data_IF_821088296598
#
_entry.id   IF_821088296598
#
_cell.length_a   1.000
_cell.length_b   1.000
_cell.length_c   1.000
_cell.angle_alpha   90.00
_cell.angle_beta   90.00
_cell.angle_gamma   90.00
#
_symmetry.space_group_name_H-M   'P 1'
#
loop_
_entity.id
_entity.type
_entity.pdbx_description
1 polymer ?
#
# COMPACT_ATOMS: atom_id res chain seq x y z
N UNK A 1 -5.84 62.01 -0.19
CA UNK A 1 -4.96 60.97 -0.65
C UNK A 1 -4.83 60.53 0.66
N UNK A 2 -5.11 59.53 0.64
CA UNK A 2 -6.01 58.34 1.76
C UNK A 2 -5.12 56.96 1.80
N UNK A 3 -4.53 56.54 2.62
CA UNK A 3 -3.85 55.36 2.50
C UNK A 3 -4.65 54.13 3.26
N UNK A 4 -4.86 52.81 2.33
CA UNK A 4 -5.38 52.04 2.43
C UNK A 4 -5.14 51.26 3.95
N UNK A 5 -6.08 50.71 4.90
CA UNK A 5 -6.28 50.17 6.26
C UNK A 5 -5.67 48.85 6.46
N UNK A 6 -4.87 48.66 7.31
CA UNK A 6 -4.38 47.31 7.46
C UNK A 6 -4.70 45.97 7.70
N UNK A 7 -4.66 45.12 7.06
CA UNK A 7 -4.83 43.84 7.06
C UNK A 7 -4.84 42.64 8.24
N UNK A 8 -5.54 42.71 9.06
CA UNK A 8 -5.40 41.74 10.37
C UNK A 8 -5.56 40.15 9.65
N UNK A 9 -4.48 39.33 9.98
CA UNK A 9 -4.21 38.13 10.19
C UNK A 9 -4.27 37.55 11.26
N UNK A 10 -5.77 36.35 11.44
CA UNK A 10 -6.34 35.76 12.44
C UNK A 10 -4.96 34.55 12.63
N UNK A 11 -4.02 34.37 13.43
CA UNK A 11 -3.22 33.18 13.58
C UNK A 11 -3.81 32.12 14.38
N UNK A 12 -4.95 31.11 13.66
CA UNK A 12 -5.50 29.67 14.27
C UNK A 12 -4.19 28.88 15.09
N UNK A 13 -4.13 28.73 16.11
CA UNK A 13 -3.29 27.72 16.57
C UNK A 13 -3.84 26.74 16.95
N UNK A 14 -3.48 25.69 16.16
CA UNK A 14 -3.82 24.46 15.62
C UNK A 14 -3.16 23.60 17.18
N UNK A 15 -3.80 23.60 18.15
CA UNK A 15 -3.70 22.68 19.40
C UNK A 15 -3.64 21.02 19.21
N UNK A 16 -2.53 20.41 18.94
CA UNK A 16 -2.73 18.56 18.99
C UNK A 16 -3.01 18.74 20.49
N UNK A 17 -3.92 18.21 20.88
CA UNK A 17 -4.66 17.02 21.63
C UNK A 17 -3.87 15.57 21.45
N UNK A 18 -2.71 15.40 22.19
CA UNK A 18 -2.57 14.32 22.33
C UNK A 18 -3.67 13.34 23.33
N UNK A 19 -4.61 12.39 23.03
CA UNK A 19 -5.32 11.62 24.31
C UNK A 19 -4.77 10.99 24.67
N UNK A 20 -4.54 11.09 26.40
CA UNK A 20 -3.91 9.76 26.91
C UNK A 20 -4.17 8.49 26.93
N UNK A 21 -2.72 7.83 26.48
CA UNK A 21 -2.90 6.59 25.85
C UNK A 21 -3.77 5.91 27.44
N UNK A 22 -4.53 5.03 27.43
CA UNK A 22 -5.18 3.79 28.49
C UNK A 22 -4.16 2.90 28.64
N UNK A 23 -3.05 2.80 30.26
CA UNK A 23 -2.43 1.83 30.04
C UNK A 23 -2.99 0.45 30.73
N UNK A 24 -4.05 0.49 31.02
CA UNK A 24 -5.06 -0.24 31.26
C UNK A 24 -6.13 -1.63 30.28
N UNK A 25 -5.84 -1.14 28.95
CA UNK A 25 -5.57 -2.11 27.67
C UNK A 25 -5.01 -2.78 27.83
N UNK A 26 -5.42 -4.54 28.25
CA UNK A 26 -4.41 -5.40 27.73
C UNK A 26 -4.31 -5.82 26.50
N UNK A 27 -2.64 -5.46 26.12
CA UNK A 27 -2.02 -5.99 25.14
C UNK A 27 -2.74 -6.67 24.51
N UNK A 28 -2.68 -6.78 22.90
CA UNK A 28 -3.62 -7.90 22.45
C UNK A 28 -2.77 -8.97 22.74
N UNK A 29 -3.48 -10.06 22.41
CA UNK A 29 -3.00 -11.58 22.82
C UNK A 29 -2.54 -11.77 21.56
N UNK A 30 -1.31 -11.56 21.39
CA UNK A 30 -0.69 -12.65 20.03
C UNK A 30 -1.12 -13.74 19.81
N UNK A 31 -2.16 -14.33 19.37
CA UNK A 31 -2.50 -15.65 19.28
C UNK A 31 -1.05 -15.91 18.45
N UNK A 32 -0.21 -16.66 19.31
CA UNK A 32 0.79 -17.82 18.31
C UNK A 32 -0.11 -18.75 17.53
N UNK A 33 -0.34 -18.03 16.23
CA UNK A 33 -1.00 -19.31 15.07
C UNK A 33 0.33 -19.52 14.91
N UNK A 34 0.89 -20.85 15.21
CA UNK A 34 1.74 -21.60 14.96
C UNK A 34 1.48 -21.72 13.66
N UNK A 35 2.44 -21.37 12.53
CA UNK A 35 2.79 -21.91 11.22
C UNK A 35 3.29 -22.68 11.44
N UNK A 36 2.42 -24.02 11.43
CA UNK A 36 3.26 -25.05 10.78
C UNK A 36 3.48 -24.70 9.36
N UNK A 37 4.70 -24.86 8.58
CA UNK A 37 5.02 -24.66 7.39
C UNK A 37 4.29 -25.78 6.81
N UNK A 38 3.13 -25.39 6.72
CA UNK A 38 2.11 -26.64 5.58
C UNK A 38 2.59 -26.06 4.56
N UNK A 39 4.19 -26.46 3.91
CA UNK A 39 3.65 -26.90 2.45
C UNK A 39 2.17 -26.58 1.91
N UNK A 40 1.97 -26.08 0.82
CA UNK A 40 0.48 -25.77 1.05
C UNK A 40 0.43 -26.64 -0.31
N UNK A 41 -0.12 -28.09 0.76
CA UNK A 41 -0.74 -29.06 -0.43
C UNK A 41 -1.54 -29.13 -1.30
N UNK A 42 -1.67 -29.29 -2.61
CA UNK A 42 -2.65 -28.77 -3.49
C UNK A 42 -4.18 -29.24 -3.26
N UNK A 43 -4.02 -29.76 -2.27
CA UNK A 43 -5.82 -30.25 -1.91
C UNK A 43 -6.06 -29.13 -0.48
N UNK A 44 -5.52 -28.47 -0.58
CA UNK A 44 -6.55 -26.92 0.22
C UNK A 44 -6.64 -25.79 -0.12
N UNK A 45 -6.71 -25.90 -1.61
CA UNK A 45 -6.82 -25.27 -3.05
C UNK A 45 -8.06 -25.08 -3.30
N UNK A 46 -8.85 -26.63 -3.23
CA UNK A 46 -10.40 -26.88 -2.87
C UNK A 46 -11.44 -25.96 -1.95
N UNK A 47 -11.30 -26.27 -0.73
CA UNK A 47 -11.99 -25.67 0.58
C UNK A 47 -12.26 -24.10 0.37
N UNK A 48 -11.35 -23.25 -0.14
CA UNK A 48 -11.16 -21.90 0.31
C UNK A 48 -11.61 -21.09 -0.72
N UNK A 49 -12.23 -21.85 -1.79
CA UNK A 49 -13.03 -20.70 -2.87
C UNK A 49 -14.24 -20.42 -2.84
N UNK A 50 -14.62 -21.12 -1.81
CA UNK A 50 -16.26 -20.99 -1.23
C UNK A 50 -16.28 -19.29 -0.57
N UNK A 51 -15.32 -19.34 0.01
CA UNK A 51 -15.02 -17.92 0.63
C UNK A 51 -14.75 -16.37 -0.21
N UNK A 52 -14.03 -16.67 -1.37
CA UNK A 52 -13.68 -15.27 -2.41
C UNK A 52 -15.13 -15.00 -2.41
N UNK A 53 -15.13 -13.31 -2.16
CA UNK A 53 -16.17 -12.62 -2.93
C UNK A 53 -15.46 -11.93 -4.43
N UNK A 54 -16.44 -11.87 -5.11
CA UNK A 54 -16.23 -11.11 -6.38
C UNK A 54 -16.70 -9.98 -6.60
N UNK A 55 -16.08 -9.26 -7.40
CA UNK A 55 -15.95 -7.49 -7.23
C UNK A 55 -16.55 -7.22 -8.43
N UNK A 56 -17.40 -6.79 -9.15
CA UNK A 56 -17.25 -6.60 -10.55
C UNK A 56 -17.59 -4.79 -10.98
N UNK A 57 -16.59 -4.26 -11.94
CA UNK A 57 -16.42 -3.33 -12.36
C UNK A 57 -16.49 -3.31 -13.59
N UNK A 58 -17.31 -2.34 -14.14
CA UNK A 58 -18.17 -2.82 -15.65
C UNK A 58 -18.13 -0.98 -16.52
N UNK A 59 -18.05 -1.30 -17.89
CA UNK A 59 -17.93 0.09 -18.82
C UNK A 59 -19.61 0.06 -18.95
N UNK A 60 -20.09 1.24 -19.49
CA UNK A 60 -21.98 1.11 -20.30
C UNK A 60 -21.67 1.51 -21.34
N UNK A 61 -22.09 0.77 -23.08
CA UNK A 61 -22.06 1.96 -23.66
C UNK A 61 -23.38 1.24 -24.13
N UNK A 62 -24.34 2.13 -24.63
CA UNK A 62 -25.58 2.83 -25.07
C UNK A 62 -26.52 1.64 -24.06
N UNK A 63 -26.32 1.96 -22.63
CA UNK A 63 -27.28 1.27 -22.15
C UNK A 63 -26.60 -0.08 -21.81
N UNK A 64 -25.99 -0.72 -22.94
CA UNK A 64 -25.70 -1.77 -21.93
C UNK A 64 -23.83 -1.90 -21.58
N UNK A 65 -23.42 -3.13 -21.08
CA UNK A 65 -21.99 -3.58 -20.58
C UNK A 65 -21.49 -4.13 -21.91
N UNK A 66 -20.48 -3.44 -21.69
CA UNK A 66 -19.50 -4.07 -22.76
C UNK A 66 -18.33 -4.56 -22.44
N UNK A 67 -17.50 -4.27 -21.36
CA UNK A 67 -16.61 -4.23 -20.69
C UNK A 67 -16.78 -4.66 -18.88
N UNK A 68 -16.38 -5.79 -18.62
CA UNK A 68 -16.31 -5.90 -17.43
C UNK A 68 -15.02 -6.38 -16.97
N UNK A 69 -15.03 -6.18 -15.59
CA UNK A 69 -13.89 -6.74 -14.82
C UNK A 69 -13.79 -7.24 -13.52
N UNK A 70 -14.04 -8.62 -13.76
CA UNK A 70 -14.23 -9.19 -11.93
C UNK A 70 -12.93 -9.10 -11.27
N UNK A 71 -12.86 -9.30 -10.07
CA UNK A 71 -11.96 -9.47 -8.98
C UNK A 71 -12.02 -10.44 -7.90
N UNK A 72 -11.56 -11.50 -7.43
CA UNK A 72 -11.62 -12.22 -6.14
C UNK A 72 -10.84 -11.97 -5.21
N UNK A 73 -11.47 -11.54 -3.85
CA UNK A 73 -10.34 -11.30 -2.73
C UNK A 73 -11.36 -12.21 -1.48
N UNK A 74 -10.89 -11.78 -0.61
CA UNK A 74 -11.63 -12.21 0.84
C UNK A 74 -12.22 -11.00 1.72
N UNK A 75 -13.07 -10.02 0.72
CA UNK A 75 -13.44 -9.33 1.57
C UNK A 75 -14.80 -9.91 2.29
N UNK A 76 -15.23 -9.29 3.52
CA UNK A 76 -16.20 -9.97 3.73
C UNK A 76 -17.74 -9.81 3.07
N UNK A 77 -17.47 -8.77 2.45
CA UNK A 77 -18.78 -8.40 1.07
C UNK A 77 -18.74 -7.93 0.04
N UNK A 78 -18.96 -8.05 -1.08
CA UNK A 78 -19.02 -7.47 -2.41
C UNK A 78 -19.00 -6.14 -2.68
N UNK A 79 -19.37 -5.55 -1.54
CA UNK A 79 -19.50 -3.77 -1.84
C UNK A 79 -18.04 -3.54 -0.84
N UNK A 80 -17.71 -4.18 -0.53
CA UNK A 80 -16.28 -3.20 0.27
C UNK A 80 -14.99 -3.49 -0.59
N UNK A 81 -14.05 -2.43 -0.45
CA UNK A 81 -13.20 -2.73 -1.30
C UNK A 81 -11.97 -3.98 -0.94
N UNK A 82 -11.41 -4.36 -2.70
CA UNK A 82 -10.98 -5.53 -2.78
C UNK A 82 -9.77 -5.40 -1.47
N UNK A 83 -9.14 -6.15 -0.55
CA UNK A 83 -7.94 -6.26 -0.28
C UNK A 83 -7.35 -7.35 -0.33
N UNK A 84 -5.63 -7.08 -0.44
CA UNK A 84 -4.98 -8.01 -1.14
C UNK A 84 -3.94 -7.73 0.10
N UNK A 85 -3.06 -8.64 0.29
CA UNK A 85 -1.71 -8.95 1.51
C UNK A 85 -0.45 -9.07 0.77
N UNK A 86 0.64 -9.31 1.09
CA UNK A 86 1.65 -9.56 0.58
C UNK A 86 1.80 -10.87 -0.18
N UNK A 87 2.35 -11.81 -1.27
CA UNK A 87 2.67 -12.69 -1.67
C UNK A 87 1.20 -13.25 -2.10
N UNK A 88 -0.21 -12.45 -2.07
CA UNK A 88 -1.10 -12.87 -2.58
C UNK A 88 -1.07 -13.31 -4.15
N UNK A 89 -1.58 -13.99 -4.62
CA UNK A 89 -2.47 -13.70 -5.95
C UNK A 89 -3.49 -13.24 -6.35
N UNK A 90 -3.36 -12.00 -7.20
CA UNK A 90 -4.57 -11.30 -7.40
C UNK A 90 -5.10 -12.29 -8.85
N UNK A 91 -6.53 -12.83 -8.89
CA UNK A 91 -7.07 -13.16 -9.61
C UNK A 91 -8.15 -12.89 -9.90
N UNK A 92 -8.82 -12.99 -11.19
CA UNK A 92 -10.39 -12.89 -11.79
C UNK A 92 -10.28 -13.08 -13.31
N UNK A 93 -11.24 -11.78 -13.97
CA UNK A 93 -11.47 -11.81 -15.38
C UNK A 93 -11.99 -10.93 -15.84
N UNK A 94 -11.55 -10.83 -17.53
CA UNK A 94 -11.71 -9.86 -18.13
C UNK A 94 -12.79 -10.02 -19.19
N UNK A 95 -13.58 -9.44 -19.38
CA UNK A 95 -15.52 -10.04 -19.98
C UNK A 95 -15.72 -8.97 -21.05
N UNK A 96 -15.68 -8.97 -22.08
CA UNK A 96 -16.07 -8.52 -23.36
C UNK A 96 -17.01 -8.98 -24.24
N UNK A 97 -18.42 -8.02 -23.76
CA UNK A 97 -19.74 -8.02 -25.02
C UNK A 97 -19.46 -7.40 -25.84
N UNK A 98 -19.24 -7.94 -27.11
CA UNK A 98 -19.78 -7.00 -28.64
C UNK A 98 -20.70 -7.51 -29.35
N UNK A 99 -21.40 -6.28 -29.88
CA UNK A 99 -22.49 -6.50 -30.66
C UNK A 99 -22.26 -7.65 -32.26
N UNK A 100 -23.51 -8.16 -32.52
CA UNK A 100 -23.33 -8.76 -33.58
C UNK A 100 -22.40 -8.79 -34.84
N UNK A 101 -22.35 -6.63 -34.88
CA UNK A 101 -21.10 -6.33 -36.07
C UNK A 101 -19.68 -7.45 -35.73
N UNK A 102 -19.27 -7.21 -34.26
CA UNK A 102 -18.42 -7.87 -34.15
C UNK A 102 -17.28 -6.40 -33.63
N UNK A 103 -15.87 -6.29 -33.62
CA UNK A 103 -15.44 -5.55 -33.97
C UNK A 103 -13.84 -5.75 -33.86
N UNK A 104 -12.91 -5.39 -34.57
CA UNK A 104 -11.48 -5.10 -34.52
C UNK A 104 -10.95 -4.73 -32.84
N UNK A 105 -10.08 -5.86 -32.43
CA UNK A 105 -9.88 -5.39 -30.96
C UNK A 105 -8.26 -6.01 -31.32
N UNK A 106 -7.39 -5.52 -31.17
CA UNK A 106 -5.88 -5.34 -31.11
C UNK A 106 -5.36 -6.59 -30.01
N UNK A 107 -5.47 -5.84 -28.67
CA UNK A 107 -5.46 -6.55 -27.56
C UNK A 107 -6.08 -6.11 -26.50
N UNK A 108 -5.95 -7.14 -25.49
CA UNK A 108 -6.71 -6.88 -24.28
C UNK A 108 -5.46 -7.22 -23.37
N UNK A 109 -5.66 -6.68 -22.14
CA UNK A 109 -4.50 -6.57 -21.04
C UNK A 109 -4.94 -6.12 -19.76
N UNK A 110 -4.69 -6.90 -18.70
CA UNK A 110 -4.91 -6.23 -17.40
C UNK A 110 -3.20 -5.62 -16.94
N UNK A 111 -3.60 -5.08 -15.93
CA UNK A 111 -1.83 -4.05 -15.33
C UNK A 111 -2.43 -3.84 -14.08
N UNK A 112 -1.64 -4.59 -13.09
CA UNK A 112 -1.23 -3.88 -11.93
C UNK A 112 -0.71 -2.48 -11.58
N UNK A 113 -1.07 -1.34 -11.14
CA UNK A 113 0.02 -0.01 -11.20
C UNK A 113 -0.13 0.28 -9.24
N UNK A 114 1.01 0.45 -9.20
CA UNK A 114 0.70 0.95 -7.89
C UNK A 114 1.34 2.47 -8.27
N UNK A 115 0.99 3.70 -7.56
CA UNK A 115 0.58 5.08 -7.44
C UNK A 115 0.99 5.70 -6.18
N UNK A 116 2.08 6.58 -5.60
CA UNK A 116 2.55 7.84 -4.94
C UNK A 116 2.00 8.93 -5.34
N UNK A 117 1.01 9.36 -4.99
CA UNK A 117 0.64 10.86 -5.05
C UNK A 117 0.69 12.13 -4.04
N UNK A 118 1.13 13.15 -4.01
CA UNK A 118 1.58 13.79 -3.36
C UNK A 118 0.95 15.56 -3.88
N UNK A 119 0.76 16.47 -3.05
CA UNK A 119 0.72 17.66 -3.88
C UNK A 119 1.66 18.40 -5.00
N UNK A 120 3.31 17.72 -4.50
CA UNK A 120 4.75 18.32 -5.27
C UNK A 120 4.84 17.09 -5.96
N UNK A 121 4.66 15.71 -5.89
CA UNK A 121 5.15 14.84 -6.96
C UNK A 121 4.00 13.90 -6.64
N UNK A 122 4.36 13.06 -8.30
CA UNK A 122 3.48 11.92 -8.18
C UNK A 122 4.62 11.04 -9.46
N UNK A 123 4.41 9.76 -8.61
CA UNK A 123 5.58 8.73 -9.05
C UNK A 123 4.78 7.21 -9.39
N UNK A 124 4.97 6.40 -10.14
CA UNK A 124 4.32 5.59 -10.68
C UNK A 124 5.46 4.08 -10.22
N UNK A 125 5.55 3.80 -8.42
CA UNK A 125 6.48 2.35 -7.98
C UNK A 125 6.43 1.46 -8.89
N UNK A 126 4.89 1.01 -9.15
CA UNK A 126 4.41 -0.68 -9.89
C UNK A 126 3.52 -0.43 -11.32
N UNK A 127 4.50 -1.36 -11.93
CA UNK A 127 4.18 -1.71 -13.19
C UNK A 127 4.29 -3.08 -13.65
N UNK A 128 2.99 -3.78 -13.42
CA UNK A 128 3.17 -5.19 -14.23
C UNK A 128 2.04 -5.55 -14.96
N UNK A 129 2.03 -5.90 -16.09
CA UNK A 129 1.17 -6.22 -17.28
C UNK A 129 0.86 -7.35 -17.55
N UNK A 130 -0.05 -8.32 -17.38
CA UNK A 130 -0.52 -9.38 -18.61
C UNK A 130 -1.63 -8.99 -19.65
N UNK A 131 -0.91 -9.41 -20.58
CA UNK A 131 -1.51 -9.75 -21.68
C UNK A 131 -2.30 -11.05 -22.03
N UNK A 132 -3.96 -10.51 -21.95
CA UNK A 132 -4.72 -11.78 -22.28
C UNK A 132 -5.38 -11.62 -23.48
N UNK A 133 -5.37 -11.28 -24.46
CA UNK A 133 -5.28 -11.71 -25.75
C UNK A 133 -4.74 -10.52 -26.73
N UNK A 134 -4.03 -10.96 -28.15
CA UNK A 134 -3.44 -10.18 -29.15
C UNK A 134 -3.88 -10.90 -30.59
N UNK A 135 -4.01 -9.88 -31.34
CA UNK A 135 -4.30 -9.99 -32.81
C UNK A 135 -2.98 -9.87 -33.94
N UNK A 136 -2.61 -9.03 -33.64
CA UNK A 136 -1.03 -8.99 -34.44
C UNK A 136 -0.14 -9.49 -33.58
N UNK A 137 0.97 -10.09 -34.07
CA UNK A 137 2.35 -10.15 -33.75
C UNK A 137 2.91 -8.86 -33.39
N UNK A 138 2.82 -7.62 -34.23
CA UNK A 138 3.29 -6.66 -33.99
C UNK A 138 3.00 -5.90 -32.45
N UNK A 139 1.55 -6.30 -31.89
CA UNK A 139 1.07 -6.31 -30.97
C UNK A 139 1.33 -7.17 -29.55
N UNK A 140 2.34 -7.81 -30.35
CA UNK A 140 2.68 -9.05 -28.79
C UNK A 140 3.77 -8.48 -28.23
N UNK A 141 3.93 -8.47 -27.20
CA UNK A 141 4.73 -8.10 -26.15
C UNK A 141 5.43 -9.20 -25.73
N UNK A 142 6.61 -9.48 -25.92
CA UNK A 142 7.43 -10.54 -25.99
C UNK A 142 8.29 -10.69 -24.66
N UNK A 143 8.38 -9.38 -24.05
CA UNK A 143 8.94 -9.25 -22.74
C UNK A 143 7.94 -9.49 -21.61
N UNK A 144 6.87 -9.50 -21.76
CA UNK A 144 5.89 -10.09 -20.84
C UNK A 144 6.18 -11.86 -20.48
N UNK A 145 6.04 -12.31 -19.21
CA UNK A 145 6.20 -13.56 -18.90
C UNK A 145 4.09 -13.87 -19.37
N UNK A 146 4.74 -15.33 -20.03
CA UNK A 146 3.42 -16.20 -20.23
C UNK A 146 2.89 -15.31 -21.92
N UNK A 147 3.39 -14.86 -22.90
CA UNK A 147 2.78 -14.04 -24.29
C UNK A 147 1.67 -14.73 -24.61
N UNK A 148 0.47 -14.19 -24.64
CA UNK A 148 -0.97 -15.05 -25.23
C UNK A 148 -0.41 -15.72 -26.35
N UNK A 149 -1.29 -16.76 -26.86
CA UNK A 149 -1.16 -16.61 -28.59
C UNK A 149 -1.96 -15.98 -29.20
N UNK A 150 -1.29 -16.13 -30.73
CA UNK A 150 -1.69 -14.54 -31.38
C UNK A 150 -3.09 -15.18 -32.36
N UNK A 151 -4.03 -14.45 -31.61
CA UNK A 151 -5.48 -14.74 -32.72
C UNK A 151 -5.91 -13.75 -33.52
N UNK A 152 -5.93 -14.40 -34.69
CA UNK A 152 -6.31 -12.91 -35.49
C UNK A 152 -7.36 -13.17 -36.09
N UNK A 153 -8.06 -11.93 -36.62
CA UNK A 153 -9.17 -11.58 -36.90
C UNK A 153 -10.11 -10.80 -35.97
N UNK A 154 -11.46 -11.02 -36.40
CA UNK A 154 -12.61 -9.53 -36.10
C UNK A 154 -13.48 -10.73 -34.46
N UNK A 155 -13.04 -9.85 -33.18
CA UNK A 155 -13.92 -10.20 -32.71
C UNK A 155 -15.73 -10.22 -32.16
N UNK A 156 -16.46 -11.25 -31.87
CA UNK A 156 -17.86 -10.82 -32.35
C UNK A 156 -18.21 -11.50 -30.84
N UNK A 157 -19.60 -11.07 -30.20
CA UNK A 157 -20.39 -12.14 -29.37
C UNK A 157 -19.80 -12.09 -28.35
N UNK A 158 -19.78 -13.01 -27.13
CA UNK A 158 -19.15 -12.32 -25.87
C UNK A 158 -17.81 -13.33 -25.46
N UNK A 159 -16.47 -12.53 -24.77
CA UNK A 159 -15.71 -13.00 -24.86
C UNK A 159 -14.90 -13.07 -23.16
N UNK A 160 -14.52 -14.19 -22.38
CA UNK A 160 -13.79 -13.77 -21.16
C UNK A 160 -12.42 -14.14 -20.83
N UNK A 161 -11.50 -13.57 -20.83
CA UNK A 161 -10.08 -13.96 -20.34
C UNK A 161 -9.87 -14.21 -18.52
N UNK A 162 -9.71 -15.15 -18.62
CA UNK A 162 -9.07 -15.75 -16.82
C UNK A 162 -7.89 -14.71 -16.42
N UNK A 163 -7.39 -13.86 -15.28
CA UNK A 163 -5.85 -13.63 -15.34
C UNK A 163 -5.79 -13.96 -13.52
N UNK A 164 -4.55 -14.41 -13.55
CA UNK A 164 -3.59 -14.64 -11.97
C UNK A 164 -2.47 -13.78 -12.54
N UNK A 165 -2.48 -12.75 -11.30
CA UNK A 165 -0.99 -12.15 -10.96
C UNK A 165 -0.49 -12.21 -9.55
N UNK A 166 0.90 -12.62 -9.33
CA UNK A 166 0.94 -12.21 -8.16
C UNK A 166 1.66 -11.28 -7.64
N UNK A 167 1.68 -10.58 -6.44
CA UNK A 167 1.79 -9.32 -6.48
C UNK A 167 3.28 -9.67 -6.03
N UNK A 168 4.65 -9.15 -6.17
CA UNK A 168 5.56 -9.15 -5.80
C UNK A 168 6.15 -8.44 -4.79
N UNK A 169 6.89 -9.58 -3.98
CA UNK A 169 7.08 -9.11 -2.38
C UNK A 169 7.85 -7.59 -2.12
N UNK A 170 8.25 -7.44 -3.30
CA UNK A 170 8.94 -5.69 -3.24
C UNK A 170 9.86 -5.23 -4.61
N UNK A 171 9.92 -4.28 -4.90
CA UNK A 171 10.30 -3.79 -6.17
C UNK A 171 11.76 -3.47 -6.31
N UNK A 172 12.72 -3.53 -7.18
CA UNK A 172 13.97 -3.18 -7.32
C UNK A 172 13.78 -1.97 -7.98
N UNK A 173 14.34 -0.95 -6.68
CA UNK A 173 14.50 0.81 -7.53
C UNK A 173 16.14 0.89 -7.61
N UNK A 174 16.55 1.53 -9.08
CA UNK A 174 17.89 1.88 -8.70
C UNK A 174 17.86 3.37 -8.56
N UNK A 175 18.31 3.84 -7.72
CA UNK A 175 18.39 5.19 -6.65
C UNK A 175 19.71 5.61 -7.35
N UNK A 176 20.37 6.92 -6.94
CA UNK A 176 21.35 7.90 -8.08
C UNK A 176 23.05 7.19 -7.75
N UNK A 177 23.03 5.98 -6.81
CA UNK A 177 24.14 5.94 -6.30
C UNK A 177 24.52 4.75 -7.36
N UNK A 178 23.44 4.11 -8.07
CA UNK A 178 23.24 2.93 -9.57
C UNK A 178 23.11 1.53 -9.52
N UNK A 179 23.03 1.63 -7.68
CA UNK A 179 22.83 0.11 -7.28
C UNK A 179 21.53 -0.01 -7.11
N UNK A 180 20.75 -1.22 -7.19
CA UNK A 180 19.57 -1.79 -7.04
C UNK A 180 19.26 -2.13 -6.05
N UNK A 181 18.31 -1.44 -5.82
CA UNK A 181 17.68 -1.43 -3.86
C UNK A 181 16.39 -2.15 -3.43
N UNK A 182 16.28 -3.17 -3.06
CA UNK A 182 15.09 -4.07 -3.28
C UNK A 182 14.01 -3.71 -2.20
N UNK A 183 12.82 -2.95 -2.23
CA UNK A 183 12.46 -2.50 -0.99
C UNK A 183 10.78 -2.80 -1.21
N UNK A 184 10.03 -3.36 0.15
CA UNK A 184 8.69 -4.16 -0.05
C UNK A 184 7.97 -3.00 -0.64
N UNK A 185 6.89 -3.53 -1.07
CA UNK A 185 5.79 -2.62 -1.97
C UNK A 185 4.97 -2.08 -0.93
N UNK A 186 4.78 -0.81 -0.18
CA UNK A 186 4.49 0.17 0.29
C UNK A 186 2.86 0.21 0.75
N UNK A 187 2.40 0.29 1.80
CA UNK A 187 0.86 -0.55 2.38
C UNK A 187 0.16 1.01 1.45
N UNK A 188 -0.88 0.58 1.21
CA UNK A 188 -2.00 1.66 1.00
C UNK A 188 -1.90 2.70 2.15
N UNK A 189 -2.08 3.76 1.50
CA UNK A 189 -2.20 4.90 2.23
C UNK A 189 -3.34 6.06 1.61
N UNK A 190 -4.83 5.83 2.65
CA UNK A 190 -5.67 6.47 1.77
C UNK A 190 -6.33 7.33 2.89
N UNK A 191 -5.75 8.03 3.94
CA UNK A 191 -6.63 8.76 4.75
C UNK A 191 -6.45 10.07 4.23
N UNK A 192 -8.12 10.63 4.74
CA UNK A 192 -9.00 11.70 4.09
C UNK A 192 -8.05 12.82 4.44
N UNK A 193 -7.68 12.83 5.21
CA UNK A 193 -7.05 14.37 5.85
C UNK A 193 -5.33 14.25 4.93
N UNK A 194 -4.90 13.23 4.73
CA UNK A 194 -2.99 13.01 4.33
C UNK A 194 -3.03 13.70 2.86
N UNK A 195 -2.11 14.97 2.85
CA UNK A 195 -1.61 15.43 1.48
C UNK A 195 -0.74 13.71 0.70
N UNK A 196 -0.26 12.96 1.25
CA UNK A 196 -0.03 12.27 0.51
C UNK A 196 -0.63 10.78 0.51
N UNK A 197 -0.72 10.24 -0.94
CA UNK A 197 -1.64 9.07 -0.81
C UNK A 197 -0.60 7.85 -1.42
N UNK A 198 -0.62 6.59 -0.91
CA UNK A 198 -0.18 5.45 -1.84
C UNK A 198 -1.38 4.82 -2.13
N UNK A 199 -1.68 4.61 -3.37
CA UNK A 199 -3.00 4.08 -4.13
C UNK A 199 -2.52 2.73 -4.86
N UNK A 200 -3.34 1.57 -4.77
CA UNK A 200 -3.00 0.38 -5.99
C UNK A 200 -4.35 0.46 -7.06
N UNK A 201 -4.31 -0.10 -8.05
CA UNK A 201 -4.85 -0.10 -9.14
C UNK A 201 -4.90 -1.12 -9.99
N UNK A 202 -6.25 -1.86 -10.47
CA UNK A 202 -5.97 -3.02 -11.37
C UNK A 202 -6.76 -2.36 -12.88
N UNK A 203 -6.11 -2.45 -13.87
CA UNK A 203 -6.70 -1.46 -15.11
C UNK A 203 -6.71 -2.58 -16.20
N UNK A 204 -7.66 -2.96 -16.47
CA UNK A 204 -7.88 -3.57 -17.41
C UNK A 204 -8.38 -2.78 -19.06
N UNK A 205 -7.43 -2.88 -20.50
CA UNK A 205 -6.94 -1.62 -21.06
C UNK A 205 -7.54 -2.99 -22.30
N UNK A 206 -8.31 -2.65 -23.10
CA UNK A 206 -8.71 -2.86 -24.32
C UNK A 206 -8.02 -2.17 -25.55
N UNK A 207 -7.48 -2.64 -26.55
CA UNK A 207 -6.95 -1.61 -28.04
C UNK A 207 -7.80 -1.95 -28.79
N UNK A 208 -8.20 -0.93 -29.52
CA UNK A 208 -8.96 -1.17 -30.84
C UNK A 208 -8.34 -1.01 -32.29
N UNK A 209 -8.65 -0.74 -33.12
CA UNK A 209 -7.89 -0.83 -34.20
C UNK A 209 -7.57 0.74 -34.33
N UNK A 210 -6.87 1.46 -35.48
CA UNK A 210 -5.76 2.66 -35.51
C UNK A 210 -7.06 3.76 -35.15
N UNK A 211 -8.05 3.75 -35.33
CA UNK A 211 -9.14 4.65 -35.44
C UNK A 211 -9.68 4.87 -34.97
N UNK A 212 -9.79 3.70 -33.26
CA UNK A 212 -10.64 3.85 -32.06
C UNK A 212 -9.95 4.11 -31.22
N UNK A 213 -10.54 5.16 -30.04
CA UNK A 213 -9.91 5.33 -28.98
C UNK A 213 -9.83 3.95 -27.79
N UNK A 214 -8.86 3.57 -27.12
CA UNK A 214 -8.04 2.56 -26.11
C UNK A 214 -9.28 2.72 -24.99
N UNK A 215 -9.80 1.77 -25.04
CA UNK A 215 -10.78 1.56 -23.21
C UNK A 215 -10.00 1.10 -22.39
N UNK A 216 -9.97 1.99 -21.06
CA UNK A 216 -9.78 1.26 -20.01
C UNK A 216 -10.47 1.61 -19.14
N UNK A 217 -10.54 0.59 -18.47
CA UNK A 217 -11.20 -0.18 -17.21
C UNK A 217 -10.68 0.02 -15.86
N UNK A 218 -10.91 0.94 -14.68
CA UNK A 218 -10.37 0.73 -13.72
C UNK A 218 -10.26 -0.15 -12.35
N UNK A 219 -10.10 -0.23 -11.47
CA UNK A 219 -10.66 -0.75 -10.29
C UNK A 219 -9.41 -0.99 -8.87
N UNK A 220 -10.00 0.10 -7.91
CA UNK A 220 -8.93 0.44 -7.09
C UNK A 220 -9.00 -0.89 -5.93
N UNK A 221 -7.79 -1.13 -5.34
CA UNK A 221 -7.52 -2.31 -4.53
C UNK A 221 -6.99 -1.51 -3.16
N UNK A 222 -7.25 -2.63 -2.11
CA UNK A 222 -5.99 -2.24 -0.80
C UNK A 222 -4.90 -3.08 -0.46
N UNK A 223 -3.77 -2.45 -0.32
CA UNK A 223 -2.32 -3.64 -0.04
C UNK A 223 -1.87 -3.56 1.02
N UNK A 224 -1.77 -4.62 2.07
CA UNK A 224 -1.42 -4.61 3.33
C UNK A 224 -0.04 -5.62 3.49
N UNK A 225 1.29 -4.64 3.36
CA UNK A 225 2.41 -5.84 3.33
C UNK A 225 2.52 -6.74 4.66
N UNK A 226 3.24 -7.48 4.34
CA UNK A 226 3.17 -8.82 6.04
C UNK A 226 4.58 -8.67 6.34
N UNK A 227 4.46 -8.00 7.47
CA UNK A 227 5.90 -7.86 8.30
C UNK A 227 6.06 -9.15 9.51
N UNK A 228 6.59 -9.63 9.53
CA UNK A 228 7.37 -10.86 10.26
C UNK A 228 8.32 -9.97 11.28
N UNK A 229 8.22 -9.87 12.36
CA UNK A 229 8.93 -9.33 13.33
C UNK A 229 10.08 -10.44 13.62
N UNK A 230 11.64 -10.15 13.73
CA UNK A 230 12.38 -11.07 14.13
C UNK A 230 11.95 -11.97 15.49
N UNK A 231 12.50 -13.03 15.66
CA UNK A 231 12.49 -13.68 16.79
C UNK A 231 12.73 -13.17 17.88
N UNK A 232 11.85 -12.86 18.80
CA UNK A 232 12.27 -12.13 20.15
C UNK A 232 13.27 -12.75 20.74
N UNK A 233 13.96 -12.05 21.76
CA UNK A 233 15.26 -12.50 22.51
C UNK A 233 14.70 -13.27 23.40
N UNK A 234 15.46 -14.14 24.05
CA UNK A 234 15.63 -15.40 24.85
C UNK A 234 14.50 -14.79 26.21
N UNK A 235 15.23 -13.90 26.99
CA UNK A 235 14.95 -13.08 27.83
C UNK A 235 12.99 -12.82 28.04
N UNK A 236 13.21 -11.74 26.88
CA UNK A 236 11.35 -11.58 26.40
C UNK A 236 10.75 -13.33 25.97
N UNK A 237 11.32 -14.00 25.13
CA UNK A 237 10.01 -14.99 25.30
C UNK A 237 10.27 -15.88 27.09
N UNK A 238 10.95 -15.64 27.77
CA UNK A 238 10.91 -16.00 29.04
C UNK A 238 9.69 -15.20 29.39
N UNK A 239 9.69 -13.82 29.98
CA UNK A 239 9.38 -12.80 30.42
C UNK A 239 7.30 -13.13 30.16
N UNK A 240 7.49 -13.16 27.94
CA UNK A 240 6.16 -13.88 27.69
C UNK A 240 5.27 -15.16 28.39
N UNK A 241 6.26 -15.74 28.50
CA UNK A 241 5.87 -17.40 28.98
C UNK A 241 5.48 -17.97 29.99
N UNK A 242 6.31 -17.20 30.87
CA UNK A 242 5.80 -16.51 32.77
C UNK A 242 5.05 -15.71 33.05
N UNK A 243 4.77 -15.00 32.15
CA UNK A 243 3.75 -13.64 32.75
C UNK A 243 4.28 -12.50 33.40
N UNK A 244 6.02 -12.87 33.20
CA UNK A 244 6.98 -11.78 33.97
C UNK A 244 6.73 -10.17 33.44
N UNK A 245 7.07 -9.27 33.72
CA UNK A 245 6.80 -8.02 33.09
C UNK A 245 8.75 -8.00 32.26
N UNK A 246 8.30 -7.02 31.32
CA UNK A 246 9.11 -7.14 30.01
C UNK A 246 10.79 -6.76 30.88
N UNK A 247 11.46 -7.23 30.77
CA UNK A 247 13.14 -6.55 30.62
C UNK A 247 13.32 -5.50 30.02
N UNK A 248 13.85 -4.53 30.65
CA UNK A 248 14.61 -3.06 30.03
C UNK A 248 15.67 -3.30 28.97
N UNK A 249 15.77 -2.27 28.53
CA UNK A 249 17.16 -2.13 27.36
C UNK A 249 18.05 -2.21 28.31
N UNK A 250 18.67 -2.09 29.27
CA UNK A 250 19.66 -2.08 30.27
C UNK A 250 19.66 -3.89 30.31
N UNK A 251 18.88 -4.52 30.66
CA UNK A 251 18.88 -5.87 31.09
C UNK A 251 18.88 -6.63 29.67
N UNK A 252 18.01 -6.79 28.83
CA UNK A 252 17.51 -7.12 27.40
C UNK A 252 18.05 -6.73 25.92
N UNK A 253 19.44 -6.41 25.89
CA UNK A 253 19.50 -4.98 24.76
C UNK A 253 19.33 -5.32 23.49
N UNK A 254 19.23 -6.95 23.17
CA UNK A 254 18.76 -7.74 22.17
C UNK A 254 17.42 -7.58 21.53
N UNK A 255 16.51 -7.33 22.60
CA UNK A 255 15.47 -7.99 22.67
C UNK A 255 14.58 -5.82 22.35
N UNK A 256 15.91 -5.09 22.56
CA UNK A 256 15.42 -3.90 22.42
C UNK A 256 16.08 -3.70 20.68
N UNK A 257 15.67 -2.34 19.95
CA UNK A 257 15.69 -1.77 18.99
C UNK A 257 16.13 -0.40 19.60
N UNK A 258 17.48 0.00 19.21
CA UNK A 258 18.00 1.47 19.77
C UNK A 258 17.90 2.10 18.52
N UNK A 259 17.11 2.75 17.84
CA UNK A 259 17.39 3.69 17.02
C UNK A 259 18.15 5.11 17.04
N UNK A 260 19.01 5.17 16.02
CA UNK A 260 19.89 6.80 15.97
C UNK A 260 18.93 7.91 16.11
N UNK A 261 19.57 8.60 17.16
CA UNK A 261 19.15 9.88 17.30
C UNK A 261 18.37 10.68 16.09
N UNK A 262 17.39 11.06 16.18
CA UNK A 262 16.97 11.77 15.24
C UNK A 262 17.21 13.59 15.28
N UNK A 263 17.90 14.10 14.83
CA UNK A 263 17.34 15.59 14.63
C UNK A 263 16.48 16.02 14.10
N UNK A 264 15.58 16.55 14.27
CA UNK A 264 14.41 17.81 14.21
C UNK A 264 14.88 19.09 13.89
N UNK A 265 14.65 19.29 12.82
CA UNK A 265 15.17 20.83 12.81
C UNK A 265 13.45 21.68 12.88
N UNK A 266 13.61 22.86 13.42
CA UNK A 266 12.46 23.48 12.80
C UNK A 266 12.72 25.27 12.98
N UNK A 267 11.57 26.05 12.80
CA UNK A 267 11.58 27.13 13.00
C UNK A 267 10.61 27.58 13.84
N UNK A 268 10.80 28.38 15.81
CA UNK A 268 9.87 28.94 16.35
C UNK A 268 9.69 30.04 16.08
N UNK A 269 8.52 30.59 16.13
CA UNK A 269 7.75 31.74 15.70
C UNK A 269 8.56 32.45 14.25
N UNK A 270 8.98 31.53 13.31
CA UNK A 270 9.40 31.39 12.11
C UNK A 270 10.47 32.51 11.86
N UNK A 271 11.27 32.98 12.91
CA UNK A 271 12.27 33.52 13.08
C UNK A 271 13.53 32.72 13.58
N UNK A 272 13.51 31.51 14.41
CA UNK A 272 14.86 31.20 15.25
C UNK A 272 14.85 29.59 14.90
N UNK A 273 15.79 29.28 14.06
CA UNK A 273 15.81 27.75 13.72
C UNK A 273 16.57 27.15 15.23
N UNK A 274 15.65 26.33 15.42
CA UNK A 274 16.06 24.75 16.32
C UNK A 274 16.18 23.33 15.73
N UNK A 275 17.33 23.21 16.55
CA UNK A 275 17.02 21.81 16.62
C UNK A 275 16.85 21.31 17.72
N UNK A 276 16.68 20.11 17.75
CA UNK A 276 15.80 19.16 18.73
C UNK A 276 17.00 18.09 18.55
N UNK A 277 17.19 17.19 19.31
CA UNK A 277 17.65 15.48 19.07
C UNK A 277 17.05 15.11 20.05
N UNK A 278 16.22 14.05 19.18
CA UNK A 278 15.40 13.02 19.85
C UNK A 278 16.44 11.65 19.81
N UNK A 279 16.56 11.43 20.77
CA UNK A 279 17.03 10.65 21.56
C UNK A 279 16.23 9.38 22.38
N UNK A 280 16.49 7.83 22.50
CA UNK A 280 14.98 6.87 22.93
C UNK A 280 15.93 7.00 24.33
N UNK A 281 16.49 7.48 24.33
CA UNK A 281 17.26 7.04 26.06
C UNK A 281 17.38 7.88 27.38
N UNK A 282 17.09 9.66 26.74
CA UNK A 282 16.83 10.58 27.54
C UNK A 282 15.99 11.96 27.40
N UNK A 283 15.12 12.26 28.35
CA UNK A 283 14.42 13.22 28.56
C UNK A 283 15.27 14.70 27.88
N UNK A 284 14.66 15.39 26.92
CA UNK A 284 15.02 16.66 26.05
C UNK A 284 16.33 17.53 27.09
N UNK A 285 17.53 17.10 26.44
CA UNK A 285 18.45 18.25 26.58
C UNK A 285 18.73 19.08 26.02
N UNK A 286 17.80 20.33 26.32
CA UNK A 286 18.19 21.96 25.50
C UNK A 286 19.36 22.36 25.67
N UNK A 287 20.05 22.10 24.77
CA UNK A 287 21.99 22.82 24.84
C UNK A 287 21.69 24.77 24.78
N UNK A 288 20.54 25.42 25.22
CA UNK A 288 20.25 26.42 25.45
C UNK A 288 19.91 26.90 26.82
N UNK A 289 20.78 27.48 27.77
CA UNK A 289 20.47 27.98 29.39
C UNK A 289 19.56 29.00 29.46
N UNK A 290 18.53 29.83 27.91
CA UNK A 290 17.93 30.54 28.43
C UNK A 290 16.36 30.22 28.13
N UNK A 291 16.13 29.33 27.73
CA UNK A 291 14.96 28.69 27.46
C UNK A 291 14.15 27.58 28.03
N UNK A 292 14.80 26.94 29.94
CA UNK A 292 14.36 25.79 30.54
C UNK A 292 13.98 27.15 31.62
N UNK A 293 13.20 27.74 32.02
CA UNK A 293 12.51 28.70 32.84
C UNK A 293 10.94 28.53 32.27
N UNK A 294 10.57 27.56 33.22
CA UNK A 294 9.00 27.35 32.65
C UNK A 294 7.96 26.28 32.37
N UNK A 295 9.02 24.91 31.91
CA UNK A 295 8.17 23.55 31.32
C UNK A 295 7.92 22.90 33.11
N UNK A 296 7.36 22.41 33.69
CA UNK A 296 7.20 21.29 35.05
C UNK A 296 7.79 20.22 34.14
N UNK A 297 8.34 19.34 35.05
CA UNK A 297 9.21 18.30 34.78
C UNK A 297 8.39 17.07 34.76
N UNK A 298 7.88 16.38 33.30
CA UNK A 298 7.16 15.24 33.36
C UNK A 298 7.64 14.74 31.85
N UNK A 299 8.52 14.17 32.08
CA UNK A 299 9.42 12.84 31.34
C UNK A 299 8.71 11.94 30.81
N UNK A 300 8.28 11.48 29.94
CA UNK A 300 7.75 10.65 29.22
C UNK A 300 8.41 10.01 28.40
N UNK A 301 9.29 9.20 28.42
CA UNK A 301 9.94 8.15 27.72
C UNK A 301 9.34 7.28 26.96
N UNK A 302 9.31 7.24 25.46
CA UNK A 302 8.76 6.54 24.82
C UNK A 302 10.10 5.84 23.58
N UNK A 303 9.67 4.40 24.75
CA UNK A 303 10.37 3.12 24.03
C UNK A 303 9.48 2.61 22.54
N UNK A 304 9.55 2.30 21.66
CA UNK A 304 9.59 1.45 20.33
C UNK A 304 9.82 0.37 20.84
N UNK A 305 8.68 -1.05 20.88
CA UNK A 305 8.46 -2.19 21.04
C UNK A 305 8.56 -2.73 19.78
N UNK A 306 9.31 -3.74 19.25
CA UNK A 306 9.22 -4.46 18.00
C UNK A 306 8.30 -5.52 18.07
#
# INVERSE_FOLDING_TARGET
>A
MSLPDTMSIDSDTASVQILPFDLNEEPPLYTQDRDADIDINADTHMLDSRLLKEHDYHLVRNGKQWLSLSLKDRARTGDELPHFTQGSTLSGSVRLVLGPKGAVIRSVSVSIIGELTSPVYYSRFLTMTRQLYVSDVNDLDTSLPDPPEVSEGKLDGEHSWPFAIRLPKGIRIVLSDKEGHNFLLPPTLSKHASKVQVKYKLVARVKKGILSSDNRLEAEFDYTPRFRPSQPSILRQIATMENQPLVGPDEDPAGWKVLDPIVLRGKYLMKRLIEALMSNNQAFHCSSPVLCSGYNDTSHVVHYML
#
